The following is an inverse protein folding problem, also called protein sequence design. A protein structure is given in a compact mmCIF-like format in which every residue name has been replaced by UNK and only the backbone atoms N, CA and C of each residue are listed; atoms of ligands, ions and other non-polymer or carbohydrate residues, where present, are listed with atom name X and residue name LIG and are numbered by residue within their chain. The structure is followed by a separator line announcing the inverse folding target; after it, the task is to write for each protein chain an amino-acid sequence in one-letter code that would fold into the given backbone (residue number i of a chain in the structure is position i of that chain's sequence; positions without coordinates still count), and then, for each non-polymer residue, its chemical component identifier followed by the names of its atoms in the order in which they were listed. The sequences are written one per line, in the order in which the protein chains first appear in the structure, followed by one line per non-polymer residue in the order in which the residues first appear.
data_IF_248400730208
#
_entry.id   IF_248400730208
#
_cell.length_a   1.000
_cell.length_b   1.000
_cell.length_c   1.000
_cell.angle_alpha   90.00
_cell.angle_beta   90.00
_cell.angle_gamma   90.00
#
_symmetry.space_group_name_H-M   'P 1'
#
loop_
_entity.id
_entity.type
_entity.pdbx_description
1 polymer ?
#
# COMPACT_ATOMS: atom_id res chain seq x y z
N UNK A 1 4.16 -14.63 -24.09
CA UNK A 1 3.45 -13.54 -24.00
C UNK A 1 4.17 -12.92 -22.72
N UNK A 2 3.50 -11.92 -22.04
CA UNK A 2 4.06 -10.79 -21.53
C UNK A 2 3.55 -11.20 -20.25
N UNK A 3 3.76 -10.83 -18.83
CA UNK A 3 3.05 -10.32 -18.58
C UNK A 3 2.60 -9.18 -17.92
N UNK A 4 1.32 -9.13 -17.80
CA UNK A 4 1.27 -7.30 -17.51
C UNK A 4 1.84 -7.33 -15.76
N UNK A 5 2.55 -6.53 -15.97
CA UNK A 5 3.09 -5.81 -14.56
C UNK A 5 2.26 -4.90 -14.01
N UNK A 6 1.72 -4.69 -12.91
CA UNK A 6 1.11 -3.54 -12.40
C UNK A 6 1.91 -2.86 -11.66
N UNK A 7 1.67 -1.67 -11.39
CA UNK A 7 2.82 -1.07 -10.26
C UNK A 7 1.87 -0.22 -9.73
N UNK A 8 2.54 -0.49 -8.09
CA UNK A 8 1.71 0.17 -7.26
C UNK A 8 2.17 1.72 -6.56
N UNK A 9 1.59 2.62 -6.31
CA UNK A 9 2.10 3.46 -5.96
C UNK A 9 1.19 4.40 -4.39
N UNK A 10 1.97 4.87 -3.70
CA UNK A 10 1.84 5.40 -2.73
C UNK A 10 2.21 7.13 -2.72
N UNK A 11 0.76 7.93 -2.46
CA UNK A 11 1.52 9.30 -2.20
C UNK A 11 1.29 9.88 -0.85
N UNK A 12 2.38 9.92 0.33
CA UNK A 12 2.32 10.67 1.46
C UNK A 12 1.68 9.67 2.02
N UNK A 13 1.68 8.78 2.44
CA UNK A 13 0.91 8.08 3.05
C UNK A 13 1.15 8.21 4.97
N UNK A 14 -0.04 8.58 5.62
CA UNK A 14 0.70 8.42 7.10
C UNK A 14 -0.29 7.41 8.15
N UNK A 15 -0.12 7.18 8.88
CA UNK A 15 -0.77 6.39 9.73
C UNK A 15 -0.07 6.79 11.37
N UNK A 16 -1.31 7.02 11.55
CA UNK A 16 -0.54 7.11 13.21
C UNK A 16 -1.50 6.09 14.47
N UNK A 17 -0.91 5.87 15.53
CA UNK A 17 -1.54 4.90 16.63
C UNK A 17 -1.08 5.80 17.26
N UNK A 18 -2.83 6.07 18.07
CA UNK A 18 -2.78 7.22 19.35
C UNK A 18 -1.76 8.44 18.96
N UNK A 19 -0.64 8.33 19.86
CA UNK A 19 0.11 10.02 19.41
C UNK A 19 1.25 9.48 18.55
N UNK A 20 1.78 8.48 18.39
CA UNK A 20 2.95 7.76 17.38
C UNK A 20 2.40 7.66 15.95
N UNK A 21 3.14 8.43 15.04
CA UNK A 21 3.68 8.39 13.62
C UNK A 21 4.11 7.56 13.26
N UNK A 22 3.46 5.65 12.64
CA UNK A 22 4.62 4.75 12.36
C UNK A 22 4.89 5.08 11.23
N UNK A 23 3.41 5.19 10.24
CA UNK A 23 4.04 5.82 8.94
C UNK A 23 3.90 7.29 8.75
N UNK A 24 5.10 8.34 8.38
CA UNK A 24 5.06 9.54 7.85
C UNK A 24 5.04 9.98 6.43
N UNK A 25 4.39 9.87 5.70
CA UNK A 25 4.27 10.64 4.45
C UNK A 25 5.20 9.71 3.40
N UNK A 26 5.02 8.35 3.22
CA UNK A 26 5.79 7.71 2.69
C UNK A 26 5.10 7.40 1.27
N UNK A 27 5.93 7.54 0.44
CA UNK A 27 5.99 6.99 -1.10
C UNK A 27 6.56 6.21 -1.48
N UNK A 28 6.11 5.19 -1.58
CA UNK A 28 6.71 4.25 -2.36
C UNK A 28 6.05 3.88 -4.02
N UNK A 29 6.75 3.00 -4.24
CA UNK A 29 6.48 2.56 -5.63
C UNK A 29 6.90 1.41 -5.96
N UNK A 30 6.16 0.29 -6.03
CA UNK A 30 6.24 -1.60 -5.93
C UNK A 30 5.72 -1.92 -7.61
N UNK A 31 6.33 -2.98 -7.82
CA UNK A 31 5.64 -3.70 -8.48
C UNK A 31 4.90 -4.65 -8.02
N UNK A 32 3.62 -4.96 -8.63
CA UNK A 32 2.76 -6.31 -7.85
C UNK A 32 3.56 -7.10 -7.11
N UNK A 33 3.87 -8.12 -7.71
CA UNK A 33 4.85 -9.27 -7.52
C UNK A 33 5.78 -8.59 -6.60
N UNK A 34 6.11 -8.01 -6.33
CA UNK A 34 7.20 -7.34 -4.76
C UNK A 34 6.00 -6.64 -3.81
N UNK A 35 5.61 -6.83 -3.40
CA UNK A 35 4.23 -6.17 -2.82
C UNK A 35 4.90 -6.92 -0.75
N UNK A 36 4.78 -8.08 -1.28
CA UNK A 36 5.16 -9.28 -0.36
C UNK A 36 6.43 -8.43 0.40
N UNK A 37 7.76 -8.14 -0.12
CA UNK A 37 8.73 -7.71 0.23
C UNK A 37 8.27 -6.61 1.16
N UNK A 38 7.33 -6.03 1.49
CA UNK A 38 7.32 -4.55 2.22
C UNK A 38 7.16 -5.39 3.70
N UNK A 39 6.64 -6.53 4.02
CA UNK A 39 6.80 -7.44 5.48
C UNK A 39 7.65 -7.88 5.68
N UNK A 40 9.04 -7.40 5.21
CA UNK A 40 10.59 -7.30 5.87
C UNK A 40 10.16 -7.36 7.42
N UNK A 41 11.49 -7.30 7.96
CA UNK A 41 12.25 -7.51 9.51
C UNK A 41 12.21 -6.19 9.33
N UNK A 42 12.31 -4.85 8.46
CA UNK A 42 12.74 -3.76 8.63
C UNK A 42 11.81 -2.66 9.05
N UNK A 43 11.23 -2.56 10.41
CA UNK A 43 10.63 -2.01 11.03
C UNK A 43 9.09 -1.80 10.19
N UNK A 44 7.93 -1.36 11.84
CA UNK A 44 6.84 -1.12 11.48
C UNK A 44 6.11 -0.67 10.50
N UNK A 45 7.18 0.61 9.81
CA UNK A 45 6.14 1.47 8.71
C UNK A 45 6.06 0.48 7.86
N UNK A 46 7.39 -0.72 7.64
CA UNK A 46 6.86 -1.06 6.04
C UNK A 46 6.21 -2.22 5.86
N UNK A 47 5.47 -2.88 7.04
CA UNK A 47 4.68 -3.91 7.41
C UNK A 47 3.01 -3.49 6.99
N UNK A 48 3.05 -1.96 7.90
CA UNK A 48 1.93 -1.23 7.81
C UNK A 48 2.14 -0.31 6.83
N UNK A 49 2.86 -0.24 5.99
CA UNK A 49 2.36 0.31 4.57
C UNK A 49 1.72 -0.75 3.62
N UNK A 50 2.47 -2.15 3.90
CA UNK A 50 2.13 -3.23 3.06
C UNK A 50 0.05 -3.68 3.51
N UNK A 51 -0.23 -3.21 5.05
CA UNK A 51 -1.76 -3.45 5.45
C UNK A 51 -2.50 -2.27 4.67
N UNK A 52 -1.86 -1.25 4.76
CA UNK A 52 -2.77 0.04 4.34
C UNK A 52 -2.84 -0.27 2.06
N UNK A 53 -1.82 -0.65 1.53
CA UNK A 53 -2.03 -1.37 0.25
C UNK A 53 -2.79 -1.91 0.05
N UNK A 54 -3.03 -3.19 0.69
CA UNK A 54 -3.65 -4.37 0.57
C UNK A 54 -5.33 -4.25 1.16
N UNK A 55 -5.62 -3.07 1.78
CA UNK A 55 -7.00 -2.82 2.09
C UNK A 55 -6.84 -2.84 3.90
N UNK A 56 -6.17 -3.82 4.62
CA UNK A 56 -6.41 -3.96 5.66
C UNK A 56 -6.42 -3.12 6.72
N UNK A 57 -5.77 -2.07 6.57
CA UNK A 57 -6.00 -1.04 7.58
C UNK A 57 -6.07 0.48 6.59
N UNK A 58 -6.94 1.67 7.07
CA UNK A 58 -7.10 2.40 6.71
C UNK A 58 -5.72 3.61 6.65
N UNK A 59 -4.96 4.40 5.82
CA UNK A 59 -4.35 5.70 6.12
C UNK A 59 -4.83 6.37 6.37
N UNK A 60 -4.21 7.30 7.52
CA UNK A 60 -5.04 8.55 7.94
C UNK A 60 -4.84 9.52 7.01
N UNK A 61 -4.05 9.78 5.96
CA UNK A 61 -4.11 10.73 4.94
C UNK A 61 -3.13 10.12 3.72
N UNK A 62 -3.10 10.68 2.70
CA UNK A 62 -1.96 10.25 1.39
C UNK A 62 -3.51 9.32 0.62
N UNK A 63 -3.23 8.99 -0.38
CA UNK A 63 -3.00 8.40 -1.29
C UNK A 63 -2.59 6.44 -1.69
N UNK A 64 -3.32 5.51 -2.44
CA UNK A 64 -2.84 4.68 -3.41
C UNK A 64 -3.67 4.48 -4.83
N UNK A 65 -2.38 4.31 -5.38
CA UNK A 65 -2.56 4.03 -6.85
C UNK A 65 -2.30 3.06 -7.30
N UNK A 66 -3.18 2.35 -8.22
CA UNK A 66 -2.82 1.15 -8.89
C UNK A 66 -2.48 1.27 -10.12
N UNK A 67 -1.52 1.29 -10.95
CA UNK A 67 -1.64 1.86 -12.36
C UNK A 67 -2.21 3.59 -12.65
N UNK A 68 -1.99 4.03 -12.26
CA UNK A 68 -2.34 5.65 -11.86
C UNK A 68 -3.67 5.51 -11.36
N UNK A 69 -4.45 5.26 -11.08
CA UNK A 69 -5.65 4.65 -10.77
C UNK A 69 -5.89 4.64 -9.15
N UNK A 70 -6.75 5.58 -9.03
CA UNK A 70 -6.55 5.89 -7.26
C UNK A 70 -7.72 4.56 -6.41
N UNK A 71 -7.00 4.05 -5.61
CA UNK A 71 -8.02 2.67 -5.25
C UNK A 71 -7.61 3.08 -3.55
N UNK A 72 -7.51 4.50 -3.06
CA UNK A 72 -7.40 4.82 -1.75
C UNK A 72 -8.79 4.44 -0.86
N UNK A 73 -9.83 4.53 -1.35
CA UNK A 73 -11.10 4.31 -0.85
C UNK A 73 -12.05 2.83 -1.26
N UNK A 74 -11.12 1.99 -2.39
CA UNK A 74 -11.35 0.40 -2.77
C UNK A 74 -11.36 -0.19 -1.26
N UNK A 75 -12.49 -1.18 -1.28
CA UNK A 75 -12.20 -1.83 -0.23
C UNK A 75 -11.14 -3.39 -0.34
N UNK A 76 -10.89 -3.79 0.71
CA UNK A 76 -10.40 -5.14 0.54
C UNK A 76 -10.20 -6.40 -0.39
N UNK A 77 -11.41 -6.63 -0.68
CA UNK A 77 -11.92 -7.50 -1.39
C UNK A 77 -11.82 -7.42 -3.03
N UNK A 78 -11.93 -5.66 -3.32
CA UNK A 78 -12.06 -5.20 -4.45
C UNK A 78 -10.58 -5.30 -4.73
N UNK A 79 -9.56 -4.65 -3.93
CA UNK A 79 -7.75 -4.79 -4.60
C UNK A 79 -7.73 -5.92 -4.38
N UNK A 80 -7.94 -7.16 -4.45
CA UNK A 80 -7.88 -8.25 -4.37
C UNK A 80 -8.04 -8.69 -5.50
N UNK A 81 -9.50 -8.78 -6.67
CA UNK A 81 -9.52 -9.15 -7.49
C UNK A 81 -8.82 -8.11 -8.65
N UNK A 82 -8.26 -7.21 -8.26
CA UNK A 82 -7.59 -5.83 -8.60
C UNK A 82 -5.68 -7.06 -9.05
N UNK A 83 -5.78 -7.96 -8.25
CA UNK A 83 -4.94 -8.81 -7.99
C UNK A 83 -3.39 -8.34 -6.63
N UNK A 84 -4.11 -7.55 -6.32
CA UNK A 84 -3.38 -6.44 -5.11
C UNK A 84 -3.45 -7.87 -4.01
N UNK A 85 -2.93 -8.39 -3.25
CA UNK A 85 -3.40 -9.50 -2.45
C UNK A 85 -1.65 -10.06 -1.17
#
# INVERSE_FOLDING_TARGET
MEESTHIIQTDKLVKKYHSRTVVNEASINVRQGEIVGLLGPNGAGKTTSFYMIVGLIRPLSGKIFLDNHDITDAPMYKRAQMGIS
#
